data_IF_494572720069
#
_entry.id   IF_494572720069
#
_cell.length_a   1.000
_cell.length_b   1.000
_cell.length_c   1.000
_cell.angle_alpha   90.00
_cell.angle_beta   90.00
_cell.angle_gamma   90.00
#
_symmetry.space_group_name_H-M   'P 1'
#
loop_
_entity.id
_entity.type
_entity.pdbx_description
1 polymer ?
#
# COMPACT_ATOMS: atom_id res chain seq x y z
N UNK A 1 -52.32 -7.40 35.55
CA UNK A 1 -52.59 -5.94 35.22
C UNK A 1 -51.68 -4.87 35.72
N UNK A 2 -51.23 -4.00 35.69
CA UNK A 2 -50.28 -3.26 36.13
C UNK A 2 -50.96 -1.76 36.20
N UNK A 3 -51.79 -1.53 37.71
CA UNK A 3 -52.36 -0.05 37.65
C UNK A 3 -51.51 1.24 37.84
N UNK A 4 -51.58 1.40 36.63
CA UNK A 4 -50.90 3.44 36.73
C UNK A 4 -51.67 3.94 37.69
N UNK A 5 -50.96 4.48 39.20
CA UNK A 5 -51.52 5.40 39.68
C UNK A 5 -51.22 6.57 39.39
N UNK A 6 -52.32 7.36 38.47
CA UNK A 6 -52.03 9.05 38.73
C UNK A 6 -52.32 9.67 39.50
N UNK A 7 -51.65 10.36 40.65
CA UNK A 7 -51.75 11.41 41.20
C UNK A 7 -52.74 12.47 40.72
N UNK A 8 -54.28 12.71 41.41
CA UNK A 8 -55.23 14.08 40.64
C UNK A 8 -54.11 15.15 40.50
N UNK A 9 -54.12 15.47 39.14
CA UNK A 9 -53.20 16.86 38.86
C UNK A 9 -53.89 18.05 39.63
N UNK A 10 -53.47 19.00 40.18
CA UNK A 10 -54.40 20.18 40.98
C UNK A 10 -54.66 20.93 39.74
N UNK A 11 -56.15 20.89 40.05
CA UNK A 11 -57.21 21.80 39.47
C UNK A 11 -57.27 23.30 39.32
N UNK A 12 -56.32 23.78 38.40
CA UNK A 12 -55.80 25.04 38.33
C UNK A 12 -54.73 25.14 38.02
N UNK A 13 -53.69 24.11 37.63
CA UNK A 13 -51.94 24.53 37.39
C UNK A 13 -52.15 24.62 35.94
N UNK A 14 -51.45 25.30 35.53
CA UNK A 14 -51.57 25.92 34.15
C UNK A 14 -50.25 24.94 33.50
N UNK A 15 -50.60 23.78 32.42
CA UNK A 15 -49.68 22.76 32.03
C UNK A 15 -48.47 23.17 31.76
N UNK A 16 -47.31 22.32 32.03
CA UNK A 16 -45.87 22.54 32.11
C UNK A 16 -46.16 22.21 30.40
N UNK A 17 -44.77 23.51 30.02
CA UNK A 17 -44.22 23.37 28.67
C UNK A 17 -43.34 22.37 28.41
N UNK A 18 -43.24 21.84 27.19
CA UNK A 18 -42.78 20.04 26.97
C UNK A 18 -40.86 20.52 27.57
N UNK A 19 -40.79 21.73 27.17
CA UNK A 19 -39.31 22.29 28.09
C UNK A 19 -39.23 21.58 29.21
N UNK A 20 -39.80 22.71 29.88
CA UNK A 20 -39.96 22.43 31.47
C UNK A 20 -40.18 20.43 31.93
N UNK A 21 -40.74 19.59 30.75
CA UNK A 21 -41.23 18.67 31.29
C UNK A 21 -39.81 18.13 31.08
N UNK A 22 -39.41 18.18 30.57
CA UNK A 22 -38.12 17.24 29.46
C UNK A 22 -36.67 18.42 30.54
N UNK A 23 -36.43 19.39 30.94
CA UNK A 23 -35.51 19.94 31.89
C UNK A 23 -36.08 18.85 33.64
N UNK A 24 -37.29 18.72 33.26
CA UNK A 24 -37.22 18.03 35.09
C UNK A 24 -37.19 16.33 34.96
N UNK A 25 -37.55 16.09 33.53
CA UNK A 25 -37.30 14.50 33.48
C UNK A 25 -35.91 13.70 33.65
N UNK A 26 -35.60 14.50 32.32
CA UNK A 26 -33.97 14.61 31.77
C UNK A 26 -32.75 15.48 31.99
N UNK A 27 -33.40 16.08 33.32
CA UNK A 27 -32.33 17.29 34.16
C UNK A 27 -32.14 18.45 32.84
N UNK A 28 -31.50 19.68 33.54
CA UNK A 28 -31.23 21.10 32.81
C UNK A 28 -30.34 20.46 31.81
N UNK A 29 -30.84 20.93 30.50
CA UNK A 29 -29.68 20.17 29.32
C UNK A 29 -28.62 21.01 29.54
N UNK A 30 -27.12 21.11 29.59
CA UNK A 30 -26.01 21.78 29.59
C UNK A 30 -25.82 21.91 27.68
N UNK A 31 -25.76 22.84 26.76
CA UNK A 31 -25.62 22.66 25.52
C UNK A 31 -24.74 22.92 24.61
N UNK A 32 -24.40 21.88 23.54
CA UNK A 32 -23.33 21.76 22.18
C UNK A 32 -21.56 21.75 22.66
N UNK A 33 -21.18 20.70 23.32
CA UNK A 33 -20.09 20.42 23.59
C UNK A 33 -18.91 20.01 22.57
N UNK A 34 -17.44 19.88 22.50
CA UNK A 34 -16.79 19.16 21.51
C UNK A 34 -16.97 18.25 20.81
N UNK A 35 -17.31 18.18 20.13
CA UNK A 35 -18.07 16.93 19.16
C UNK A 35 -19.40 16.19 19.75
N UNK A 36 -19.84 16.65 20.95
CA UNK A 36 -21.55 16.31 21.57
C UNK A 36 -21.93 17.16 22.11
N UNK A 37 -22.31 17.32 23.46
CA UNK A 37 -23.32 17.76 24.35
C UNK A 37 -23.69 18.91 25.31
N UNK A 38 -22.08 19.95 25.32
CA UNK A 38 -22.52 21.11 25.88
C UNK A 38 -21.06 22.36 25.95
N UNK A 39 -22.05 23.33 25.65
CA UNK A 39 -21.12 24.85 25.63
C UNK A 39 -21.40 25.21 24.44
N UNK A 40 -21.36 26.43 24.22
CA UNK A 40 -21.71 27.71 22.71
C UNK A 40 -20.51 27.52 21.78
N UNK A 41 -20.75 27.20 20.79
CA UNK A 41 -20.01 27.18 19.35
C UNK A 41 -18.54 27.57 19.00
N UNK A 42 -17.62 27.17 19.39
CA UNK A 42 -16.14 27.78 18.91
C UNK A 42 -15.93 27.99 17.44
N UNK A 43 -15.26 29.38 17.62
CA UNK A 43 -15.37 29.57 16.02
C UNK A 43 -14.05 28.63 15.83
N UNK A 44 -14.23 28.03 14.35
CA UNK A 44 -12.92 27.01 13.37
C UNK A 44 -11.86 28.28 13.63
N UNK A 45 -10.44 27.88 14.25
CA UNK A 45 -9.28 27.97 13.85
C UNK A 45 -8.59 27.48 12.88
N UNK A 46 -8.67 27.40 11.70
CA UNK A 46 -8.13 26.87 10.45
C UNK A 46 -6.82 26.30 11.36
N UNK A 47 -6.41 24.76 11.54
CA UNK A 47 -5.29 23.99 11.48
C UNK A 47 -4.25 23.75 10.63
N UNK A 48 -3.46 24.84 10.19
CA UNK A 48 -2.26 24.31 9.04
C UNK A 48 -1.86 23.01 9.48
N UNK A 49 -2.36 21.69 8.86
CA UNK A 49 -1.44 20.76 8.70
C UNK A 49 -0.03 20.41 8.16
N UNK A 50 1.04 20.55 9.40
CA UNK A 50 2.02 20.66 8.72
C UNK A 50 2.69 19.60 8.07
N UNK A 51 2.80 19.83 6.83
CA UNK A 51 3.75 19.18 5.80
C UNK A 51 4.68 17.86 5.66
N UNK A 52 4.65 16.67 6.72
CA UNK A 52 5.53 15.85 6.97
C UNK A 52 5.69 14.62 5.75
N UNK A 53 4.34 14.98 5.08
CA UNK A 53 4.42 14.08 3.88
C UNK A 53 5.28 14.46 2.57
N UNK A 54 6.33 15.48 3.00
CA UNK A 54 6.59 15.98 1.38
C UNK A 54 8.22 15.38 0.98
N UNK A 55 8.63 15.14 1.95
CA UNK A 55 10.41 14.33 1.77
C UNK A 55 10.34 13.32 1.95
N UNK A 56 9.14 11.97 1.89
CA UNK A 56 9.20 11.10 1.76
C UNK A 56 9.28 10.51 0.86
N UNK A 57 8.27 10.91 -0.21
CA UNK A 57 7.88 10.55 -1.33
C UNK A 57 9.12 11.03 -2.24
N UNK A 58 9.45 12.18 -2.26
CA UNK A 58 11.16 12.15 -3.48
C UNK A 58 11.86 11.75 -2.87
N UNK A 59 11.97 10.76 -1.88
CA UNK A 59 13.34 10.01 -1.60
C UNK A 59 12.85 8.56 -2.34
N UNK A 60 11.26 8.18 -2.36
CA UNK A 60 11.13 7.26 -3.08
C UNK A 60 11.23 7.30 -4.24
N UNK A 61 10.84 8.30 -4.81
CA UNK A 61 10.99 8.68 -6.57
C UNK A 61 12.61 8.35 -7.24
N UNK A 62 13.89 8.52 -5.88
CA UNK A 62 15.12 8.97 -6.50
C UNK A 62 15.83 7.64 -5.89
N UNK A 63 15.19 6.69 -5.77
CA UNK A 63 15.86 4.99 -5.00
C UNK A 63 14.68 4.50 -6.13
N UNK A 64 14.03 4.66 -6.22
CA UNK A 64 12.79 4.09 -7.72
C UNK A 64 13.97 4.15 -9.33
N UNK A 65 14.51 5.04 -9.44
CA UNK A 65 15.29 5.49 -10.77
C UNK A 65 16.94 4.69 -10.87
N UNK A 66 17.17 4.94 -9.31
CA UNK A 66 18.33 3.76 -9.11
C UNK A 66 18.51 2.63 -9.53
N UNK A 67 17.25 1.75 -8.89
CA UNK A 67 17.04 0.50 -8.97
C UNK A 67 16.49 0.20 -10.41
N UNK A 68 15.54 1.22 -11.56
CA UNK A 68 15.57 1.09 -12.98
C UNK A 68 17.20 1.14 -13.46
N UNK A 69 18.13 2.12 -12.90
CA UNK A 69 19.59 2.24 -14.19
C UNK A 69 20.28 0.81 -13.42
N UNK A 70 20.23 0.37 -12.37
CA UNK A 70 20.78 -0.94 -11.95
C UNK A 70 20.06 -2.12 -12.72
N UNK A 71 18.95 -1.98 -12.82
CA UNK A 71 18.35 -3.22 -13.49
C UNK A 71 18.95 -3.29 -15.09
N UNK A 72 18.71 -2.29 -16.05
CA UNK A 72 19.70 -2.39 -17.37
C UNK A 72 20.79 -1.80 -17.31
N UNK A 73 21.68 -2.06 -16.38
CA UNK A 73 22.67 -2.77 -17.03
C UNK A 73 23.43 -4.33 -16.50
N UNK A 74 22.66 -4.23 -15.38
CA UNK A 74 22.42 -5.42 -15.22
C UNK A 74 22.28 -6.41 -16.24
N UNK A 75 21.03 -6.10 -17.19
CA UNK A 75 20.39 -6.51 -18.46
C UNK A 75 21.97 -6.58 -19.46
N UNK A 76 22.43 -5.73 -19.96
CA UNK A 76 23.09 -5.17 -20.43
C UNK A 76 24.61 -6.32 -20.40
N UNK A 77 24.76 -6.09 -19.31
CA UNK A 77 25.71 -7.51 -18.74
C UNK A 77 25.58 -8.74 -19.08
N UNK A 78 24.20 -9.21 -18.63
CA UNK A 78 23.81 -10.46 -19.48
C UNK A 78 24.14 -10.56 -20.81
N UNK A 79 23.18 -9.94 -21.41
CA UNK A 79 23.21 -9.67 -23.05
C UNK A 79 25.16 -9.67 -23.70
N UNK A 80 25.58 -9.29 -22.49
CA UNK A 80 27.31 -9.51 -23.42
C UNK A 80 27.97 -10.68 -22.76
N UNK A 81 27.38 -11.37 -21.83
CA UNK A 81 27.59 -12.74 -21.21
C UNK A 81 27.26 -13.72 -22.17
N UNK A 82 25.84 -13.75 -22.89
CA UNK A 82 25.39 -14.41 -23.38
C UNK A 82 26.13 -14.72 -25.21
N UNK A 83 26.12 -13.24 -25.83
CA UNK A 83 27.01 -13.23 -27.15
C UNK A 83 28.77 -14.48 -26.16
N UNK A 84 29.50 -13.96 -25.42
CA UNK A 84 30.39 -14.42 -25.28
C UNK A 84 30.29 -16.14 -25.04
N UNK A 85 29.40 -16.54 -24.04
CA UNK A 85 29.10 -17.60 -24.46
C UNK A 85 28.40 -18.69 -25.40
N UNK A 86 28.46 -18.12 -26.51
CA UNK A 86 27.73 -18.08 -27.78
C UNK A 86 29.12 -18.25 -28.65
N UNK A 87 29.85 -17.78 -28.68
CA UNK A 87 31.22 -17.44 -29.24
C UNK A 87 31.89 -18.58 -28.63
N UNK A 88 31.86 -19.16 -27.53
CA UNK A 88 32.89 -19.72 -27.10
C UNK A 88 32.05 -21.23 -27.38
N UNK A 89 30.77 -20.81 -27.10
CA UNK A 89 29.98 -22.43 -27.68
C UNK A 89 30.75 -23.06 -29.30
N UNK A 90 30.54 -21.46 -30.70
CA UNK A 90 30.92 -21.88 -31.90
C UNK A 90 32.44 -22.51 -31.43
N UNK A 91 33.49 -21.85 -30.94
CA UNK A 91 34.71 -21.88 -30.85
C UNK A 91 34.99 -23.69 -30.84
N UNK A 92 34.36 -24.13 -29.53
CA UNK A 92 34.48 -25.38 -29.23
C UNK A 92 33.50 -26.85 -30.18
N UNK A 93 32.63 -26.08 -30.71
CA UNK A 93 32.34 -26.79 -31.84
C UNK A 93 32.85 -26.95 -32.86
N UNK A 94 33.61 -25.85 -33.58
CA UNK A 94 34.68 -26.12 -34.58
C UNK A 94 36.08 -26.64 -34.30
N UNK A 95 36.27 -26.56 -33.01
CA UNK A 95 37.56 -27.64 -32.73
C UNK A 95 37.37 -28.95 -32.72
N UNK A 96 35.79 -29.48 -31.89
CA UNK A 96 35.16 -31.01 -32.03
C UNK A 96 35.36 -31.49 -33.71
N UNK A 97 34.78 -30.51 -34.35
CA UNK A 97 34.83 -30.97 -35.52
C UNK A 97 36.30 -31.01 -35.91
N UNK A 98 36.82 -30.37 -36.22
CA UNK A 98 38.41 -30.36 -36.69
C UNK A 98 39.02 -31.82 -35.95
N UNK A 99 39.01 -32.35 -34.78
CA UNK A 99 39.39 -33.56 -34.18
C UNK A 99 38.97 -34.44 -34.93
N UNK A 100 36.88 -34.29 -35.06
CA UNK A 100 36.37 -35.67 -35.53
C UNK A 100 36.91 -35.60 -37.16
N UNK A 101 37.14 -34.84 -37.70
CA UNK A 101 37.86 -35.33 -39.20
C UNK A 101 39.31 -35.13 -39.32
N UNK A 102 40.11 -35.21 -38.26
CA UNK A 102 41.09 -35.58 -38.27
C UNK A 102 41.45 -37.22 -37.58
N UNK A 103 40.66 -37.67 -36.56
CA UNK A 103 40.61 -38.87 -36.00
C UNK A 103 39.86 -39.79 -37.09
N UNK A 104 38.63 -39.53 -38.62
CA UNK A 104 38.33 -40.04 -39.11
C UNK A 104 39.52 -40.09 -40.28
N UNK A 105 40.88 -39.12 -40.73
CA UNK A 105 41.78 -39.11 -41.67
C UNK A 105 43.04 -40.18 -41.15
N UNK A 106 42.94 -40.28 -39.68
CA UNK A 106 43.60 -41.12 -39.09
C UNK A 106 42.96 -42.97 -39.20
N UNK A 107 42.13 -42.79 -39.11
CA UNK A 107 41.16 -44.30 -39.27
C UNK A 107 41.54 -44.78 -40.68
N UNK A 108 42.10 -45.33 -41.29
CA UNK A 108 42.78 -46.35 -42.88
C UNK A 108 41.16 -46.96 -42.71
N UNK A 109 41.28 -48.13 -44.13
CA UNK A 109 40.05 -48.66 -44.25
C UNK A 109 40.65 -49.22 -43.57
N UNK A 110 39.02 -50.51 -43.38
CA UNK A 110 39.09 -51.18 -42.46
C UNK A 110 39.73 -52.42 -42.95
N UNK A 111 40.25 -53.12 -42.15
CA UNK A 111 41.46 -54.48 -42.59
C UNK A 111 39.95 -55.61 -42.99
N UNK A 112 40.03 -56.05 -43.80
CA UNK A 112 39.68 -57.17 -44.95
C UNK A 112 40.18 -58.37 -44.01
N UNK A 113 39.40 -59.32 -44.14
CA UNK A 113 39.51 -60.33 -43.32
C UNK A 113 40.49 -61.79 -43.94
#
# INVERSE_FOLDING_TARGET
>A
MLELQFQPTLEGSQPLSEDEICDQVLGRRPGYSKGLGWGPKPKARRTASANSSSTSCSQSTEKEIELQAKLQEALERIEVQDRNHQALASQVESMKKMIEEFTRAQQGPPHDP
#
